data_IF_531484115177
#
_entry.id   IF_531484115177
#
_cell.length_a   1.000
_cell.length_b   1.000
_cell.length_c   1.000
_cell.angle_alpha   90.00
_cell.angle_beta   90.00
_cell.angle_gamma   90.00
#
_symmetry.space_group_name_H-M   'P 1'
#
loop_
_entity.id
_entity.type
_entity.pdbx_description
1 polymer ?
#
# COMPACT_ATOMS: atom_id res chain seq x y z
N UNK A 1 -7.82 28.29 -10.19
CA UNK A 1 -6.78 28.33 -8.83
C UNK A 1 -6.05 27.54 -8.71
N UNK A 2 -4.98 27.14 -8.63
CA UNK A 2 -4.10 25.63 -8.37
C UNK A 2 -4.03 26.01 -7.26
N UNK A 3 -4.16 24.42 -6.59
CA UNK A 3 -4.24 23.94 -5.24
C UNK A 3 -2.61 24.29 -4.83
N UNK A 4 -2.84 24.70 -3.45
CA UNK A 4 -1.23 24.59 -3.00
C UNK A 4 -0.40 23.09 -2.36
N UNK A 5 0.56 22.77 -2.46
CA UNK A 5 1.67 22.05 -1.84
C UNK A 5 1.29 21.67 -0.07
N UNK A 6 0.61 20.78 0.21
CA UNK A 6 0.23 20.13 1.36
C UNK A 6 1.19 19.89 2.37
N UNK A 7 2.43 19.68 1.86
CA UNK A 7 3.45 19.33 3.01
C UNK A 7 4.10 20.41 3.39
N UNK A 8 4.56 21.39 2.10
CA UNK A 8 5.58 22.90 2.66
C UNK A 8 4.81 23.89 2.79
N UNK A 9 3.64 23.87 2.54
CA UNK A 9 2.68 24.99 2.21
C UNK A 9 2.77 26.58 1.73
N UNK A 10 4.43 26.35 0.83
CA UNK A 10 4.90 27.47 0.46
C UNK A 10 4.97 27.68 -0.92
N UNK A 11 4.44 26.15 -1.94
CA UNK A 11 4.37 26.66 -3.57
C UNK A 11 3.41 26.06 -4.21
N UNK A 12 3.00 26.11 -5.24
CA UNK A 12 1.85 25.97 -5.85
C UNK A 12 1.85 23.92 -5.76
N UNK A 13 1.45 23.01 -5.41
CA UNK A 13 1.16 21.95 -5.97
C UNK A 13 1.33 21.44 -7.66
N UNK A 14 1.89 20.19 -7.74
CA UNK A 14 1.83 19.92 -9.05
C UNK A 14 0.50 18.89 -9.29
N UNK A 15 -0.30 18.89 -9.67
CA UNK A 15 -1.70 17.80 -10.35
C UNK A 15 -1.09 16.52 -10.62
N UNK A 16 0.09 15.67 -10.42
CA UNK A 16 0.45 14.87 -10.36
C UNK A 16 1.20 13.76 -9.18
N UNK A 17 1.25 14.23 -8.54
CA UNK A 17 1.42 13.48 -7.08
C UNK A 17 0.70 12.53 -6.96
N UNK A 18 1.22 11.33 -7.09
CA UNK A 18 0.76 9.60 -7.05
C UNK A 18 0.44 9.63 -5.12
N UNK A 19 -0.30 9.46 -4.72
CA UNK A 19 -0.69 8.58 -3.26
C UNK A 19 0.50 7.55 -3.30
N UNK A 20 0.71 6.29 -4.07
CA UNK A 20 1.31 5.45 -4.22
C UNK A 20 2.16 5.28 -5.04
N UNK A 21 3.82 5.46 -4.86
CA UNK A 21 4.68 5.47 -5.12
C UNK A 21 4.64 4.63 -6.53
N UNK A 22 4.82 5.70 -8.07
CA UNK A 22 4.69 5.36 -9.12
C UNK A 22 5.40 3.90 -9.70
N UNK A 23 6.33 3.64 -9.45
CA UNK A 23 6.97 2.55 -9.96
C UNK A 23 6.15 1.55 -9.30
N UNK A 24 5.27 1.63 -8.21
CA UNK A 24 4.92 0.05 -8.06
C UNK A 24 3.48 -0.49 -9.35
N UNK A 25 2.98 0.85 -9.84
CA UNK A 25 1.86 0.60 -10.87
C UNK A 25 3.03 0.44 -12.07
N UNK A 26 3.80 0.46 -12.55
CA UNK A 26 5.12 0.88 -13.36
C UNK A 26 5.44 -1.12 -13.73
N UNK A 27 5.58 -1.28 -12.23
CA UNK A 27 6.34 -2.77 -11.94
C UNK A 27 5.07 -4.11 -12.57
N UNK A 28 3.61 -3.44 -11.67
CA UNK A 28 2.43 -4.17 -12.08
C UNK A 28 2.41 -4.26 -13.81
N UNK A 29 1.94 -2.96 -14.32
CA UNK A 29 1.99 -2.69 -16.31
C UNK A 29 3.11 -4.07 -16.78
N UNK A 30 4.51 -3.99 -16.47
CA UNK A 30 5.45 -4.46 -16.53
C UNK A 30 5.65 -6.00 -16.48
N UNK A 31 5.23 -6.33 -15.61
CA UNK A 31 4.90 -7.78 -14.95
C UNK A 31 3.50 -8.42 -15.58
N UNK A 32 2.54 -7.41 -16.41
CA UNK A 32 1.26 -8.28 -16.57
C UNK A 32 0.89 -8.14 -18.17
N UNK A 33 0.15 -9.41 -18.50
CA UNK A 33 -0.12 -9.55 -19.94
C UNK A 33 -0.41 -8.54 -20.32
N UNK A 34 -1.34 -7.62 -20.33
CA UNK A 34 -2.32 -6.52 -20.77
C UNK A 34 -1.24 -5.24 -21.08
N UNK A 35 -0.22 -4.79 -19.71
CA UNK A 35 0.35 -3.91 -19.90
C UNK A 35 -0.69 -3.01 -18.93
N UNK A 36 -2.09 -2.82 -19.22
CA UNK A 36 -2.80 -2.09 -17.87
C UNK A 36 -3.63 -1.90 -16.66
N UNK A 37 -3.48 -2.18 -16.26
CA UNK A 37 -4.55 -1.97 -14.81
C UNK A 37 -6.07 -1.15 -14.70
N UNK A 38 -6.58 -1.85 -13.72
CA UNK A 38 -8.53 -1.70 -13.77
C UNK A 38 -8.37 -1.31 -11.90
N UNK A 39 -9.01 -0.72 -11.68
CA UNK A 39 -9.36 -0.54 -10.28
C UNK A 39 -10.76 -1.18 -9.80
N UNK A 40 -11.09 -1.27 -8.42
CA UNK A 40 -12.04 -2.06 -8.34
C UNK A 40 -13.66 -0.82 -8.19
N UNK A 41 -13.49 0.22 -8.34
CA UNK A 41 -14.07 1.21 -8.80
C UNK A 41 -14.60 1.40 -10.13
N UNK A 42 -13.80 1.06 -10.81
CA UNK A 42 -14.46 1.20 -12.46
C UNK A 42 -13.47 0.34 -13.02
N UNK A 43 -14.68 -1.35 -12.23
CA UNK A 43 -13.69 -2.05 -13.52
C UNK A 43 -13.54 -2.31 -15.05
N UNK A 44 -14.21 -1.83 -15.78
CA UNK A 44 -14.88 -1.39 -16.93
C UNK A 44 -14.01 -0.54 -18.00
N UNK A 45 -13.03 0.65 -17.27
CA UNK A 45 -12.07 1.71 -17.57
C UNK A 45 -10.58 0.87 -17.19
N UNK A 46 -9.97 1.20 -18.55
CA UNK A 46 -8.37 0.86 -18.08
C UNK A 46 -7.80 2.03 -17.65
N UNK A 47 -6.94 2.25 -16.83
CA UNK A 47 -6.03 2.88 -16.26
C UNK A 47 -4.92 2.99 -16.31
N UNK A 48 -4.10 4.18 -17.16
CA UNK A 48 -2.73 4.03 -17.37
C UNK A 48 -2.14 3.78 -16.03
N UNK A 49 -2.32 3.97 -14.86
CA UNK A 49 -1.09 4.91 -14.30
C UNK A 49 -2.15 4.55 -12.35
N UNK A 50 -1.57 4.69 -11.16
CA UNK A 50 -2.06 4.93 -9.95
C UNK A 50 -2.65 6.60 -9.79
N UNK A 51 -3.94 6.35 -8.88
CA UNK A 51 -4.23 7.54 -8.03
C UNK A 51 -3.19 8.64 -8.07
N UNK A 52 -3.43 10.18 -8.05
CA UNK A 52 -3.09 11.08 -8.50
C UNK A 52 -3.81 12.08 -7.76
N UNK A 53 -3.14 12.74 -6.77
CA UNK A 53 -3.68 14.39 -6.38
C UNK A 53 -2.93 15.56 -6.12
N UNK A 54 -3.43 16.36 -6.25
CA UNK A 54 -2.66 17.96 -5.80
C UNK A 54 -1.64 17.99 -4.66
N UNK A 55 -1.06 17.05 -4.00
CA UNK A 55 -0.79 16.91 -2.56
C UNK A 55 0.58 18.02 -2.35
N UNK A 56 1.50 17.95 -3.46
CA UNK A 56 3.17 17.85 -3.45
C UNK A 56 3.38 18.72 -4.20
N UNK A 57 4.86 20.01 -4.43
CA UNK A 57 5.45 20.47 -4.83
C UNK A 57 6.71 19.81 -5.54
N UNK A 58 7.10 20.50 -6.22
CA UNK A 58 8.06 19.69 -7.20
C UNK A 58 9.45 19.56 -5.98
N UNK A 59 9.70 20.40 -4.97
CA UNK A 59 10.69 20.32 -3.93
C UNK A 59 10.20 18.89 -3.38
N UNK A 60 9.00 18.92 -2.56
CA UNK A 60 8.41 17.84 -1.86
C UNK A 60 8.84 16.53 -2.78
N UNK A 61 8.37 16.03 -3.69
CA UNK A 61 8.41 15.13 -4.87
C UNK A 61 10.23 14.67 -5.23
N UNK A 62 11.41 15.52 -5.19
CA UNK A 62 12.24 15.41 -5.22
C UNK A 62 12.89 15.04 -4.09
N UNK A 63 12.47 15.26 -3.43
CA UNK A 63 12.81 15.15 -1.53
C UNK A 63 12.26 13.80 -1.59
N UNK A 64 10.94 13.49 -1.75
CA UNK A 64 10.36 12.18 -1.63
C UNK A 64 11.12 10.74 -2.09
N UNK A 65 11.70 11.37 -3.62
CA UNK A 65 11.83 10.13 -4.30
C UNK A 65 12.87 9.66 -4.02
N UNK A 66 14.26 10.21 -3.33
CA UNK A 66 15.21 9.68 -2.80
C UNK A 66 14.86 8.77 -2.06
N UNK A 67 14.02 8.98 -0.73
CA UNK A 67 13.52 7.87 0.06
C UNK A 67 12.97 6.41 -0.92
N UNK A 68 11.97 6.96 -1.36
CA UNK A 68 11.55 5.99 -2.56
C UNK A 68 12.34 4.86 -3.45
N UNK A 69 13.53 5.38 -3.67
CA UNK A 69 14.41 4.94 -4.52
C UNK A 69 14.85 4.00 -3.37
N UNK A 70 15.70 4.08 -2.19
CA UNK A 70 16.39 3.35 -1.08
C UNK A 70 15.27 2.31 -0.69
N UNK A 71 13.70 2.39 -0.71
CA UNK A 71 12.93 1.32 -0.75
C UNK A 71 12.16 0.63 -1.49
N UNK A 72 12.24 0.91 -3.00
CA UNK A 72 12.45 0.22 -4.16
C UNK A 72 13.20 -0.76 -4.03
N UNK A 73 14.52 -0.15 -3.95
CA UNK A 73 15.90 -1.45 -4.16
C UNK A 73 15.86 -2.00 -3.06
N UNK A 74 15.70 -1.89 -1.37
CA UNK A 74 16.27 -2.29 -0.48
C UNK A 74 15.17 -3.46 -0.29
N UNK A 75 14.21 -2.99 0.01
CA UNK A 75 12.70 -3.81 0.00
C UNK A 75 11.78 -4.54 -1.04
N UNK A 76 11.28 -3.89 -1.93
CA UNK A 76 10.19 -3.59 -3.25
C UNK A 76 10.63 -4.73 -4.29
N UNK A 77 12.16 -4.63 -4.68
CA UNK A 77 13.11 -5.34 -5.66
C UNK A 77 13.57 -6.58 -4.91
N UNK A 78 13.56 -6.90 -3.71
CA UNK A 78 13.96 -8.25 -3.29
C UNK A 78 12.64 -8.94 -2.96
N UNK A 79 11.35 -8.47 -2.51
CA UNK A 79 10.12 -8.97 -2.07
C UNK A 79 9.10 -9.29 -3.97
N UNK A 80 9.07 -8.08 -4.32
CA UNK A 80 8.37 -8.65 -6.21
C UNK A 80 9.29 -8.99 -7.06
N UNK A 81 10.04 -10.15 -6.72
CA UNK A 81 10.73 -10.75 -7.35
C UNK A 81 10.49 -12.28 -7.74
N UNK A 82 9.84 -12.58 -9.12
CA UNK A 82 9.19 -14.21 -9.84
C UNK A 82 10.49 -15.28 -9.70
N UNK A 83 11.89 -15.07 -9.63
CA UNK A 83 12.98 -15.26 -9.96
C UNK A 83 14.06 -15.85 -8.77
N UNK A 84 13.90 -15.20 -7.50
CA UNK A 84 14.36 -15.26 -6.11
C UNK A 84 13.41 -15.29 -5.38
N UNK A 85 13.52 -16.48 -4.35
CA UNK A 85 12.70 -16.05 -3.25
C UNK A 85 13.10 -14.41 -2.67
N UNK A 86 12.05 -14.10 -1.77
CA UNK A 86 11.43 -13.95 -0.31
C UNK A 86 13.48 -14.12 0.50
N UNK A 87 13.79 -12.97 0.54
CA UNK A 87 15.08 -13.33 1.74
C UNK A 87 14.61 -13.42 2.82
N UNK A 88 15.26 -14.16 4.02
CA UNK A 88 14.81 -14.59 5.00
C UNK A 88 14.93 -13.15 6.03
N UNK A 89 15.85 -12.32 5.70
CA UNK A 89 15.65 -11.34 6.37
C UNK A 89 15.69 -9.81 5.48
N UNK A 90 14.77 -9.42 5.86
CA UNK A 90 14.56 -7.71 5.06
C UNK A 90 15.38 -7.06 5.56
N UNK A 91 16.06 -5.92 5.03
CA UNK A 91 16.76 -5.07 5.21
C UNK A 91 15.78 -3.76 5.38
N UNK A 92 15.77 -2.60 6.16
CA UNK A 92 14.65 -2.14 6.83
C UNK A 92 15.52 -0.81 7.22
N UNK A 93 16.26 -0.26 6.11
CA UNK A 93 17.10 1.46 6.74
C UNK A 93 15.88 2.20 7.23
N UNK A 94 16.51 3.19 7.33
CA UNK A 94 16.02 4.33 7.86
C UNK A 94 14.86 5.41 6.67
N UNK A 95 15.82 5.46 5.54
CA UNK A 95 15.55 5.72 4.11
C UNK A 95 14.03 4.84 3.98
N UNK A 96 14.34 3.61 3.98
CA UNK A 96 12.66 2.91 3.73
C UNK A 96 11.57 2.85 4.65
N UNK A 97 12.20 3.08 6.41
CA UNK A 97 10.85 3.55 6.96
C UNK A 97 10.20 5.04 6.34
N UNK A 98 11.33 6.00 6.47
CA UNK A 98 10.56 7.12 5.68
C UNK A 98 9.41 7.22 4.54
N UNK A 99 9.96 6.32 3.90
CA UNK A 99 9.02 5.83 2.52
C UNK A 99 7.54 5.23 2.92
N UNK A 100 8.03 4.44 3.81
CA UNK A 100 6.69 4.28 4.31
C UNK A 100 5.88 5.44 5.26
N UNK A 101 6.44 6.17 5.79
CA UNK A 101 5.85 7.02 5.95
C UNK A 101 5.12 8.49 5.08
N UNK A 102 6.05 8.48 4.10
CA UNK A 102 5.58 9.59 3.60
C UNK A 102 4.33 8.69 2.69
N UNK A 103 4.06 7.49 2.49
CA UNK A 103 3.03 6.77 1.94
C UNK A 103 1.74 7.45 2.78
N UNK A 104 1.98 6.72 4.10
CA UNK A 104 0.83 6.91 4.95
C UNK A 104 0.32 8.21 5.19
N UNK A 105 1.66 9.23 4.80
CA UNK A 105 1.15 10.49 5.13
C UNK A 105 0.15 10.84 3.50
N UNK A 106 0.57 10.74 2.72
CA UNK A 106 0.18 10.81 1.44
C UNK A 106 -1.17 10.46 0.81
N UNK A 107 -1.50 9.31 1.53
CA UNK A 107 -2.46 8.44 2.04
C UNK A 107 -3.92 8.79 2.88
N UNK A 108 -3.46 9.75 4.13
CA UNK A 108 -3.77 10.39 5.10
C UNK A 108 -4.01 11.52 4.38
N UNK A 109 -2.99 12.55 3.84
CA UNK A 109 -3.65 13.60 3.34
C UNK A 109 -4.66 13.46 2.20
N UNK A 110 -4.67 13.09 1.07
CA UNK A 110 -5.35 12.67 0.39
C UNK A 110 -7.57 12.70 0.79
N UNK A 111 -7.35 11.56 2.06
CA UNK A 111 -8.50 11.10 2.54
C UNK A 111 -8.72 12.63 3.39
N UNK A 112 -7.70 13.49 3.69
CA UNK A 112 -8.60 14.54 4.34
C UNK A 112 -8.98 16.05 3.68
N UNK A 113 -7.70 15.88 2.22
CA UNK A 113 -7.54 17.02 1.34
C UNK A 113 -8.82 17.02 0.55
N UNK A 114 -8.95 15.74 0.38
CA UNK A 114 -10.00 15.22 -1.38
C UNK A 114 -11.24 14.38 -0.66
N UNK A 115 -11.85 14.15 0.21
CA UNK A 115 -12.61 13.47 0.63
C UNK A 115 -13.42 13.20 -0.48
N UNK A 116 -14.17 11.74 -0.30
CA UNK A 116 -15.18 11.25 -0.67
C UNK A 116 -16.56 11.05 -0.21
N UNK A 117 -17.56 12.00 -0.55
CA UNK A 117 -18.66 12.44 0.42
C UNK A 117 -19.36 11.14 1.31
N UNK A 118 -19.21 11.38 2.62
CA UNK A 118 -20.31 10.71 3.28
C UNK A 118 -19.00 9.40 3.52
N UNK A 119 -17.86 9.31 4.23
CA UNK A 119 -16.81 8.52 4.56
C UNK A 119 -16.72 8.80 6.14
N UNK A 120 -16.93 9.99 6.58
CA UNK A 120 -16.46 9.96 7.71
C UNK A 120 -17.82 11.04 8.39
N UNK A 121 -17.63 10.85 9.84
CA UNK A 121 -18.12 11.44 10.75
C UNK A 121 -17.33 12.73 11.24
N UNK A 122 -17.50 13.88 11.96
CA UNK A 122 -17.37 14.98 11.89
C UNK A 122 -15.82 15.15 12.91
N UNK A 123 -16.17 13.86 14.08
CA UNK A 123 -15.02 13.71 15.03
C UNK A 123 -14.13 12.82 14.18
N UNK A 124 -14.41 11.93 13.04
CA UNK A 124 -12.90 11.25 12.23
C UNK A 124 -12.44 12.31 11.73
N UNK A 125 -13.39 13.03 10.88
CA UNK A 125 -12.66 14.37 10.29
C UNK A 125 -11.88 15.33 10.52
N UNK A 126 -11.90 15.47 12.48
CA UNK A 126 -10.97 16.37 12.82
C UNK A 126 -9.78 16.09 13.33
N UNK A 127 -9.68 14.51 13.51
CA UNK A 127 -8.14 13.83 14.02
C UNK A 127 -6.90 13.77 12.87
N UNK A 128 -7.22 13.82 11.29
CA UNK A 128 -6.29 14.13 10.49
C UNK A 128 -5.20 14.98 10.58
N UNK A 129 -5.28 16.24 10.93
CA UNK A 129 -4.62 17.11 10.86
C UNK A 129 -3.49 17.34 12.14
N UNK A 130 -4.15 16.64 13.06
CA UNK A 130 -2.67 16.19 14.31
C UNK A 130 -1.78 15.42 13.58
N UNK A 131 -2.35 14.31 13.02
CA UNK A 131 -1.66 12.93 12.58
C UNK A 131 -0.43 13.97 11.32
N UNK A 132 -1.21 14.41 10.31
CA UNK A 132 -0.27 14.53 9.46
C UNK A 132 0.71 15.56 9.63
N UNK A 133 1.12 16.63 11.01
CA UNK A 133 1.78 17.47 11.27
C UNK A 133 2.94 16.03 12.39
N UNK A 134 2.19 15.00 12.57
CA UNK A 134 3.05 14.46 13.61
C UNK A 134 4.00 13.11 12.34
N UNK A 135 3.33 13.07 11.53
CA UNK A 135 3.94 12.01 10.48
C UNK A 135 4.75 13.27 9.61
N UNK A 136 4.44 14.07 9.49
CA UNK A 136 5.43 15.23 8.91
C UNK A 136 7.21 15.49 9.42
N UNK A 137 7.05 15.33 10.93
CA UNK A 137 7.85 15.18 11.78
C UNK A 137 8.59 14.38 11.59
N UNK A 138 7.98 13.02 11.44
CA UNK A 138 8.95 11.55 11.00
C UNK A 138 9.37 11.46 10.15
N UNK A 139 9.10 12.00 8.76
CA UNK A 139 9.52 11.80 7.35
C UNK A 139 10.74 13.30 7.77
N UNK A 140 10.79 14.31 8.54
CA UNK A 140 12.20 15.10 8.50
C UNK A 140 13.14 14.63 9.48
N UNK A 141 12.70 13.17 10.18
CA UNK A 141 13.86 12.63 10.35
C UNK A 141 13.72 12.94 12.28
N UNK A 142 12.54 13.33 12.72
CA UNK A 142 12.52 13.48 13.80
C UNK A 142 11.94 12.04 14.75
N UNK A 143 12.06 11.45 15.48
CA UNK A 143 11.95 10.50 16.30
C UNK A 143 10.23 9.95 17.04
N UNK A 144 9.48 9.50 17.15
CA UNK A 144 8.44 9.37 18.11
C UNK A 144 8.18 7.92 18.16
N UNK A 145 7.68 7.80 19.52
CA UNK A 145 6.99 6.38 19.89
C UNK A 145 5.80 6.12 19.95
N UNK A 146 5.09 7.52 19.13
CA UNK A 146 3.24 7.08 19.50
C UNK A 146 2.61 6.50 18.61
N UNK A 147 3.66 6.34 16.95
CA UNK A 147 3.11 5.13 16.35
C UNK A 147 3.96 4.06 16.37
N UNK A 148 2.95 3.29 15.54
CA UNK A 148 3.44 1.43 15.52
C UNK A 148 3.73 1.45 14.13
N UNK A 149 4.63 0.62 13.38
CA UNK A 149 4.91 0.32 12.20
C UNK A 149 4.96 -0.59 11.88
N UNK A 150 4.27 -1.84 11.15
CA UNK A 150 3.98 -3.44 10.44
C UNK A 150 4.58 -3.37 9.54
N UNK A 151 5.17 -4.22 9.31
CA UNK A 151 5.56 -4.81 7.92
C UNK A 151 5.72 -6.50 7.47
N UNK A 152 4.47 -6.72 6.88
CA UNK A 152 4.48 -8.30 6.52
C UNK A 152 4.93 -8.37 5.17
N UNK A 153 5.63 -9.30 4.82
CA UNK A 153 6.19 -10.05 3.65
C UNK A 153 5.41 -11.22 3.53
N UNK A 154 4.47 -11.09 2.08
CA UNK A 154 3.45 -11.99 2.17
C UNK A 154 3.93 -13.42 1.30
N UNK A 155 4.74 -13.58 2.26
CA UNK A 155 5.50 -15.42 1.65
C UNK A 155 4.60 -16.31 2.58
N UNK A 156 4.19 -17.37 1.73
CA UNK A 156 3.51 -18.72 2.02
C UNK A 156 3.64 -19.08 3.65
N UNK A 157 4.79 -19.04 4.38
CA UNK A 157 5.22 -19.07 5.33
C UNK A 157 4.69 -17.81 6.49
N UNK A 158 5.36 -16.98 6.07
CA UNK A 158 4.63 -15.87 6.93
C UNK A 158 2.58 -15.49 7.08
N UNK A 159 2.38 -15.75 5.78
CA UNK A 159 0.92 -15.90 5.29
C UNK A 159 0.26 -16.82 6.06
N UNK A 160 0.78 -18.25 6.16
CA UNK A 160 0.74 -19.65 7.09
C UNK A 160 0.34 -19.22 8.35
N UNK A 161 1.42 -18.72 8.93
CA UNK A 161 1.92 -18.60 10.58
C UNK A 161 1.12 -17.71 11.04
N UNK A 162 1.03 -16.46 10.14
CA UNK A 162 -0.23 -15.49 10.93
C UNK A 162 -1.87 -15.58 10.76
N UNK A 163 -2.00 -17.12 10.30
CA UNK A 163 -3.18 -17.37 9.90
C UNK A 163 -4.13 -16.51 8.63
N UNK A 164 -3.45 -15.69 7.73
CA UNK A 164 -4.00 -14.84 6.99
C UNK A 164 -4.95 -15.80 5.73
N UNK A 165 -6.19 -15.48 5.83
CA UNK A 165 -6.89 -15.97 4.65
C UNK A 165 -6.30 -16.12 3.30
N UNK A 166 -6.72 -17.85 2.81
CA UNK A 166 -6.58 -18.43 2.09
C UNK A 166 -6.87 -18.07 0.50
N UNK A 167 -6.84 -16.64 0.33
CA UNK A 167 -7.67 -15.90 -0.98
C UNK A 167 -6.61 -16.20 -2.32
N UNK A 168 -7.22 -16.01 -3.86
CA UNK A 168 -6.32 -16.26 -4.58
C UNK A 168 -4.68 -15.17 -4.37
N UNK A 169 -3.86 -15.94 -4.85
CA UNK A 169 -2.24 -14.99 -4.81
C UNK A 169 -2.40 -13.86 -5.30
N UNK A 170 -2.86 -13.61 -6.14
CA UNK A 170 -3.13 -12.49 -6.86
C UNK A 170 -3.25 -11.29 -6.09
N UNK A 171 -4.09 -11.57 -5.12
CA UNK A 171 -4.29 -10.42 -4.02
C UNK A 171 -3.12 -9.92 -3.41
N UNK A 172 -1.99 -11.05 -2.80
CA UNK A 172 -1.13 -10.92 -2.13
C UNK A 172 0.19 -10.28 -2.97
N UNK A 173 -0.01 -11.24 -4.03
CA UNK A 173 1.59 -10.93 -5.25
C UNK A 173 1.34 -9.93 -6.01
N UNK A 174 0.10 -8.70 -6.12
CA UNK A 174 -0.30 -7.99 -7.40
C UNK A 174 -1.46 -6.92 -7.07
N UNK A 175 -2.11 -6.73 -5.54
CA UNK A 175 -3.08 -5.95 -5.33
C UNK A 175 -2.31 -4.52 -4.45
N UNK A 176 -3.08 -3.58 -5.16
CA UNK A 176 -2.16 -2.23 -4.80
C UNK A 176 -4.05 -1.71 -4.17
N UNK A 177 -3.18 -1.12 -2.84
CA UNK A 177 -4.36 -0.24 -2.18
C UNK A 177 -3.88 0.47 -0.84
N UNK A 178 -4.55 1.58 -0.29
CA UNK A 178 -4.05 2.42 0.88
C UNK A 178 -5.04 2.90 1.02
N UNK A 179 -5.71 2.59 2.27
CA UNK A 179 -6.86 3.49 2.91
C UNK A 179 -6.80 3.89 4.82
N UNK A 180 -6.87 5.23 5.08
CA UNK A 180 -7.15 5.28 6.71
C UNK A 180 -8.20 4.40 7.18
N UNK A 181 -8.11 3.45 8.07
CA UNK A 181 -8.89 2.74 8.86
C UNK A 181 -9.27 3.06 10.35
N UNK A 182 -10.68 3.48 10.94
CA UNK A 182 -11.05 3.71 12.05
C UNK A 182 -11.89 2.50 12.65
N UNK A 183 -11.78 2.23 13.82
CA UNK A 183 -12.72 1.24 14.02
C UNK A 183 -12.98 1.60 15.99
N UNK A 184 -13.68 0.82 16.44
CA UNK A 184 -14.13 1.06 17.85
C UNK A 184 -13.78 2.34 18.25
N UNK A 185 -14.79 3.34 17.50
CA UNK A 185 -15.16 4.92 18.29
C UNK A 185 -13.45 5.91 18.31
N UNK A 186 -12.72 5.20 17.76
CA UNK A 186 -11.34 5.99 17.96
C UNK A 186 -10.43 5.52 18.28
N UNK A 187 -10.78 4.04 19.27
CA UNK A 187 -9.49 3.73 19.67
C UNK A 187 -8.73 3.01 18.92
N UNK A 188 -8.74 2.84 17.80
CA UNK A 188 -8.14 1.91 16.37
C UNK A 188 -7.84 3.20 15.31
N UNK A 189 -6.49 3.63 15.07
CA UNK A 189 -6.51 4.53 13.61
C UNK A 189 -5.43 4.22 13.02
N UNK A 190 -5.10 3.29 11.69
CA UNK A 190 -4.02 3.12 11.31
C UNK A 190 -4.51 3.38 9.70
N UNK A 191 -3.09 3.39 9.04
CA UNK A 191 -3.17 3.28 7.16
C UNK A 191 -2.77 2.20 7.38
N UNK A 192 -3.88 1.73 6.81
CA UNK A 192 -3.77 0.09 6.03
C UNK A 192 -3.08 0.02 4.70
N UNK A 193 -1.79 -0.47 4.08
CA UNK A 193 -0.81 -0.33 3.17
C UNK A 193 -0.83 -2.06 2.09
N UNK A 194 -1.72 -1.97 1.26
CA UNK A 194 -1.22 -3.12 0.54
C UNK A 194 -0.80 -2.99 -0.84
N UNK A 195 0.36 -3.21 -1.12
CA UNK A 195 1.02 -3.26 -2.46
C UNK A 195 1.99 -4.88 -2.38
N UNK A 196 2.19 -4.99 -3.78
CA UNK A 196 1.99 -5.99 -4.45
C UNK A 196 3.80 -6.43 -3.62
N UNK A 197 3.60 -8.29 -2.77
CA UNK A 197 3.69 -8.74 -1.71
C UNK A 197 4.49 -8.40 -0.18
N UNK A 198 3.44 -7.06 0.07
CA UNK A 198 3.38 -6.50 1.11
C UNK A 198 2.17 -6.36 1.84
N UNK A 199 1.79 -6.28 2.85
CA UNK A 199 1.31 -5.52 3.30
C UNK A 199 1.50 -4.45 4.63
N UNK A 200 1.55 -3.69 4.81
CA UNK A 200 2.03 -2.77 5.51
C UNK A 200 1.28 -1.69 6.95
N UNK A 201 0.72 -1.87 7.95
CA UNK A 201 -0.11 -1.22 8.83
C UNK A 201 0.67 0.12 9.59
N UNK A 202 0.32 1.05 9.18
CA UNK A 202 0.89 2.07 10.08
C UNK A 202 0.03 2.64 11.06
N UNK A 203 -0.15 2.19 12.21
CA UNK A 203 -0.87 2.62 13.08
C UNK A 203 -0.71 3.87 14.26
N UNK A 204 -1.28 5.20 13.86
CA UNK A 204 -1.24 6.07 14.24
C UNK A 204 -2.12 6.73 15.81
N UNK A 205 -3.04 5.32 15.89
CA UNK A 205 -4.19 5.39 17.48
C UNK A 205 -3.71 3.54 17.76
N UNK A 206 -2.47 3.07 17.97
CA UNK A 206 -2.55 1.67 18.29
C UNK A 206 -2.75 1.07 19.62
N UNK A 207 -3.62 0.11 19.61
CA UNK A 207 -4.61 -0.58 20.43
C UNK A 207 -3.14 -1.60 21.30
N UNK A 208 -3.31 -1.34 22.69
CA UNK A 208 -2.32 -2.24 23.25
C UNK A 208 -3.25 -3.78 23.66
N UNK A 209 -4.71 -4.16 22.98
CA UNK A 209 -4.77 -5.39 23.19
C UNK A 209 -4.48 -5.88 21.35
N UNK A 210 -3.81 -5.46 20.20
CA UNK A 210 -3.59 -5.70 19.08
C UNK A 210 -2.43 -6.82 19.47
N UNK A 211 -2.46 -7.94 19.11
CA UNK A 211 -1.22 -8.90 19.12
C UNK A 211 -0.23 -8.90 18.02
N UNK A 212 0.73 -8.14 18.11
CA UNK A 212 2.06 -8.40 17.21
C UNK A 212 3.21 -8.87 17.74
N UNK A 213 3.98 -9.78 16.79
CA UNK A 213 5.15 -10.40 17.35
C UNK A 213 5.80 -10.31 15.79
N UNK A 214 7.42 -9.54 15.72
CA UNK A 214 7.99 -9.61 15.14
C UNK A 214 7.80 -8.94 13.45
N UNK A 215 6.81 -8.15 13.58
CA UNK A 215 6.08 -7.16 12.23
C UNK A 215 6.89 -5.87 12.45
N UNK A 216 7.00 -5.17 13.78
CA UNK A 216 7.23 -3.70 14.08
C UNK A 216 8.59 -3.41 13.51
N UNK A 217 8.73 -2.68 12.95
CA UNK A 217 9.82 -1.86 12.26
C UNK A 217 10.47 -0.85 12.59
N UNK A 218 9.87 -0.12 13.69
CA UNK A 218 10.28 1.78 13.98
C UNK A 218 11.78 1.84 14.75
N UNK A 219 12.12 0.91 15.42
CA UNK A 219 13.32 0.80 16.12
C UNK A 219 14.39 -0.51 15.63
N UNK A 220 13.85 -1.26 14.47
CA UNK A 220 14.72 -1.80 14.12
C UNK A 220 15.34 -1.80 12.72
N UNK A 221 16.85 -2.29 12.65
CA UNK A 221 17.42 -2.11 11.29
C UNK A 221 16.43 -3.38 10.21
N UNK A 222 16.36 -4.45 10.48
CA UNK A 222 15.95 -5.92 10.12
C UNK A 222 14.20 -6.31 10.61
N UNK A 223 13.66 -7.12 9.64
CA UNK A 223 13.14 -7.98 10.36
C UNK A 223 13.26 -9.65 9.76
N UNK A 224 13.59 -10.64 10.17
CA UNK A 224 13.72 -12.04 10.08
C UNK A 224 12.33 -12.65 10.08
N UNK A 225 11.90 -13.10 8.69
CA UNK A 225 11.22 -13.74 8.77
C UNK A 225 10.41 -14.56 9.42
N UNK A 226 11.45 -15.56 9.94
CA UNK A 226 11.25 -16.59 11.03
C UNK A 226 10.31 -16.04 12.34
N UNK A 227 10.73 -15.01 12.76
CA UNK A 227 10.07 -14.18 13.90
C UNK A 227 8.97 -13.67 13.73
N UNK A 228 8.18 -13.36 12.56
CA UNK A 228 7.23 -13.25 12.53
C UNK A 228 5.87 -14.12 13.16
N UNK A 229 5.61 -13.91 13.91
CA UNK A 229 4.78 -15.26 14.65
C UNK A 229 3.15 -14.47 14.52
N UNK A 230 2.69 -13.32 15.28
CA UNK A 230 1.26 -12.97 14.99
C UNK A 230 1.11 -11.33 14.03
N UNK A 231 -0.41 -11.25 13.99
CA UNK A 231 -0.94 -9.89 13.66
C UNK A 231 -2.02 -9.84 14.69
N UNK A 232 -2.25 -8.10 14.19
CA UNK A 232 -3.59 -8.09 15.07
C UNK A 232 -5.02 -8.59 13.91
N UNK A 233 -6.00 -8.92 14.53
CA UNK A 233 -6.90 -9.50 13.98
C UNK A 233 -6.97 -8.58 13.15
N UNK A 234 -7.50 -7.76 12.91
CA UNK A 234 -8.46 -6.43 11.81
C UNK A 234 -6.91 -6.85 10.61
N UNK A 235 -6.07 -7.55 10.39
CA UNK A 235 -5.41 -7.87 9.54
C UNK A 235 -6.16 -8.76 8.62
N UNK A 236 -5.97 -9.40 8.96
CA UNK A 236 -6.92 -10.79 7.91
C UNK A 236 -8.54 -10.10 7.50
N UNK A 237 -9.21 -9.98 8.51
CA UNK A 237 -10.22 -9.49 8.25
C UNK A 237 -10.51 -7.90 7.16
N UNK A 238 -8.85 -7.09 7.22
CA UNK A 238 -8.94 -6.53 5.84
C UNK A 238 -8.60 -7.02 4.90
N UNK A 239 -7.93 -8.23 4.64
CA UNK A 239 -7.54 -8.95 3.46
C UNK A 239 -9.02 -9.22 2.99
N UNK A 240 -9.82 -10.35 3.99
CA UNK A 240 -10.92 -11.01 3.26
C UNK A 240 -12.06 -9.65 2.84
N UNK A 241 -12.17 -8.48 3.53
CA UNK A 241 -13.05 -7.27 2.80
C UNK A 241 -12.80 -6.83 1.63
N UNK A 242 -11.27 -6.42 1.27
CA UNK A 242 -10.83 -5.95 0.13
C UNK A 242 -10.78 -7.30 -0.70
N UNK A 243 -10.45 -8.68 -0.77
CA UNK A 243 -11.04 -9.67 -1.88
C UNK A 243 -12.13 -9.74 -1.79
N UNK A 244 -13.68 -9.64 -1.05
CA UNK A 244 -14.57 -9.59 -1.16
C UNK A 244 -14.82 -8.22 -2.39
N UNK A 245 -14.35 -7.16 -1.99
CA UNK A 245 -14.71 -6.07 -3.02
C UNK A 245 -13.82 -6.03 -4.29
N UNK A 246 -12.86 -6.79 -4.75
CA UNK A 246 -12.20 -7.92 -5.61
C UNK A 246 -13.18 -8.44 -6.39
N UNK A 247 -14.30 -9.58 -5.19
CA UNK A 247 -14.99 -10.60 -6.27
C UNK A 247 -16.25 -9.54 -6.87
N UNK A 248 -16.75 -9.01 -5.99
CA UNK A 248 -17.80 -7.87 -6.61
C UNK A 248 -17.66 -6.89 -7.48
N UNK A 249 -16.35 -6.44 -7.85
CA UNK A 249 -15.75 -5.88 -9.01
C UNK A 249 -15.83 -6.52 -9.89
N UNK A 250 -15.19 -8.13 -9.92
CA UNK A 250 -15.14 -8.65 -11.27
C UNK A 250 -16.17 -9.14 -11.74
N UNK A 251 -17.03 -9.60 -11.02
CA UNK A 251 -18.56 -9.95 -11.83
C UNK A 251 -19.32 -8.56 -12.04
N UNK A 252 -19.02 -7.24 -11.78
CA UNK A 252 -19.58 -6.13 -12.74
C UNK A 252 -18.52 -5.90 -13.96
N UNK A 253 -17.80 -6.57 -14.56
CA UNK A 253 -17.21 -6.75 -16.13
C UNK A 253 -17.87 -7.22 -17.17
N UNK A 254 -18.09 -5.55 -18.10
CA UNK A 254 -18.94 -5.82 -18.85
C UNK A 254 -17.94 -7.39 -19.94
N UNK A 255 -18.94 -8.26 -20.66
CA UNK A 255 -18.59 -9.16 -21.75
C UNK A 255 -17.75 -8.56 -22.78
N UNK A 256 -18.07 -7.36 -23.03
CA UNK A 256 -17.36 -6.37 -24.09
C UNK A 256 -15.91 -6.17 -23.37
N UNK A 257 -15.61 -5.80 -22.14
CA UNK A 257 -13.85 -5.75 -21.76
C UNK A 257 -13.74 -7.05 -21.56
N UNK A 258 -14.57 -8.25 -21.03
CA UNK A 258 -14.03 -9.50 -21.14
C UNK A 258 -13.03 -9.82 -21.87
N UNK A 259 -14.21 -10.11 -23.65
CA UNK A 259 -12.96 -10.08 -24.47
C UNK A 259 -12.20 -9.54 -25.16
N UNK A 260 -12.20 -7.96 -25.04
CA UNK A 260 -10.95 -7.16 -25.03
C UNK A 260 -9.64 -7.55 -23.96
N UNK A 261 -9.82 -8.14 -22.86
CA UNK A 261 -8.76 -8.63 -21.91
C UNK A 261 -8.56 -9.73 -22.66
N UNK A 262 -9.17 -10.69 -23.29
CA UNK A 262 -9.07 -12.21 -23.69
C UNK A 262 -8.02 -12.38 -25.03
N UNK A 263 -7.95 -11.10 -25.87
CA UNK A 263 -7.76 -10.98 -27.16
C UNK A 263 -6.16 -9.94 -26.64
N UNK A 264 -6.08 -9.14 -25.48
CA UNK A 264 -4.78 -9.05 -25.30
C UNK A 264 -3.89 -9.95 -24.53
N UNK A 265 -4.65 -10.93 -23.76
CA UNK A 265 -3.65 -11.55 -22.97
C UNK A 265 -3.11 -13.53 -24.18
N UNK A 266 -4.06 -12.73 -25.35
CA UNK A 266 -3.23 -14.00 -26.71
C UNK A 266 -2.32 -13.63 -27.22
N UNK A 267 -1.71 -11.97 -26.93
CA UNK A 267 -0.47 -11.64 -27.42
C UNK A 267 0.35 -11.60 -26.25
N UNK A 268 0.04 -11.97 -25.29
CA UNK A 268 1.19 -11.74 -23.94
C UNK A 268 2.22 -12.86 -24.05
N UNK A 269 3.32 -12.09 -23.50
CA UNK A 269 4.58 -13.32 -22.99
C UNK A 269 4.10 -14.19 -22.01
N UNK A 270 4.09 -15.13 -21.88
CA UNK A 270 3.50 -16.62 -21.38
C UNK A 270 4.48 -16.47 -19.36
N UNK A 271 5.98 -16.01 -19.91
CA UNK A 271 6.72 -15.82 -19.03
C UNK A 271 6.77 -14.44 -18.50
N UNK A 272 5.69 -13.94 -17.35
CA UNK A 272 5.27 -12.51 -17.26
C UNK A 272 4.79 -13.21 -15.50
N UNK A 273 5.05 -12.30 -14.51
CA UNK A 273 4.69 -12.34 -13.31
C UNK A 273 3.41 -12.54 -13.21
N UNK A 274 2.41 -12.05 -13.86
CA UNK A 274 0.65 -12.56 -14.09
C UNK A 274 0.78 -13.37 -13.93
N UNK A 275 0.96 -14.75 -14.88
CA UNK A 275 0.64 -16.36 -14.96
C UNK A 275 1.69 -16.73 -13.42
N UNK A 276 2.72 -16.42 -13.15
CA UNK A 276 3.25 -17.52 -12.03
C UNK A 276 2.83 -16.88 -10.73
N UNK A 277 1.85 -15.66 -10.26
CA UNK A 277 0.86 -15.75 -9.00
C UNK A 277 -0.18 -16.55 -9.67
N UNK A 278 -1.04 -16.59 -10.97
CA UNK A 278 -2.14 -17.34 -11.09
C UNK A 278 -1.88 -18.65 -10.70
N UNK A 279 -0.64 -19.48 -10.91
CA UNK A 279 -0.58 -20.70 -11.04
C UNK A 279 -0.20 -20.84 -9.95
N UNK A 280 0.15 -20.14 -9.34
CA UNK A 280 0.51 -20.45 -7.35
C UNK A 280 -1.05 -21.03 -6.52
N UNK A 281 -0.64 -21.84 -5.98
CA UNK A 281 -1.73 -22.86 -5.05
C UNK A 281 -1.31 -22.92 -3.69
N UNK A 282 -2.28 -23.10 -2.42
CA UNK A 282 -1.33 -23.22 -1.43
C UNK A 282 -1.02 -24.16 -0.59
#
# INVERSE_FOLDING_TARGET
MKDLCKFYNKREAIENSHVIPSYIYKWLKDTSPTGYLRATSEPNKREQDGSKSPLLCKECERDFSEHENFFKKEIFSKVANYRDPCPERLEVSESSKICIYIIAWRVLADAYYFPKANQYTQDEFDRPPGFLVDIKSLIKGNKSNKFRTHLIPCTREVLTKLNLPKVDWFYYERSVGAEPRIWDDLERFLIYIKIPFLIICFEMVPNDGDCWEGTQIDDVDSIPLNAINSCADYVPAQVEHFFEVFKRSRDRVSEKQIEKMKKDMEKANLDCGFFKSMNKMW
#
